data_IF_494091324489
#
_entry.id   IF_494091324489
#
_cell.length_a   1.000
_cell.length_b   1.000
_cell.length_c   1.000
_cell.angle_alpha   90.00
_cell.angle_beta   90.00
_cell.angle_gamma   90.00
#
_symmetry.space_group_name_H-M   'P 1'
#
loop_
_entity.id
_entity.type
_entity.pdbx_description
1 polymer ?
#
# COMPACT_ATOMS: atom_id res chain seq x y z
N UNK A 1 5.01 26.99 6.44
CA UNK A 1 4.38 25.99 6.59
C UNK A 1 5.36 25.01 6.00
N UNK A 2 5.95 23.92 7.02
CA UNK A 2 6.45 22.95 7.05
C UNK A 2 5.86 22.27 5.83
N UNK A 3 5.96 21.60 5.08
CA UNK A 3 5.52 20.06 4.09
C UNK A 3 5.80 19.02 5.37
N UNK A 4 4.74 18.71 5.22
CA UNK A 4 4.56 17.22 6.66
C UNK A 4 5.47 16.36 5.45
N UNK A 5 6.16 15.76 5.70
CA UNK A 5 7.35 14.86 5.01
C UNK A 5 5.94 13.69 5.00
N UNK A 6 5.14 13.28 4.26
CA UNK A 6 4.14 12.06 4.46
C UNK A 6 4.79 11.41 3.56
N UNK A 7 5.14 10.24 4.45
CA UNK A 7 5.99 8.97 3.50
C UNK A 7 4.49 7.87 3.21
N UNK A 8 4.39 7.06 2.19
CA UNK A 8 3.89 6.17 1.54
C UNK A 8 4.16 5.18 1.87
N UNK A 9 3.35 4.19 1.80
CA UNK A 9 3.61 2.64 1.14
C UNK A 9 2.90 2.64 -0.53
N UNK A 10 3.57 1.63 -1.29
CA UNK A 10 2.73 1.08 -1.75
C UNK A 10 1.90 -0.20 -1.88
N UNK A 11 0.54 0.10 -2.14
CA UNK A 11 -0.19 -1.01 -1.77
C UNK A 11 -0.32 -1.70 -3.32
N UNK A 12 -0.56 -3.00 -3.66
CA UNK A 12 -0.60 -3.61 -4.50
C UNK A 12 -2.02 -4.93 -4.35
N UNK A 13 -3.40 -4.79 -5.16
CA UNK A 13 -4.27 -5.06 -4.92
C UNK A 13 -4.56 -6.23 -6.01
N UNK A 14 -3.90 -6.62 -6.61
CA UNK A 14 -4.20 -6.92 -8.51
C UNK A 14 -5.00 -8.22 -8.09
N UNK A 15 -5.78 -8.57 -9.24
CA UNK A 15 -6.17 -10.11 -8.65
C UNK A 15 -5.80 -10.90 -8.68
N UNK A 16 -4.13 -11.16 -8.97
CA UNK A 16 -3.43 -12.61 -8.78
C UNK A 16 -3.02 -12.55 -6.97
N UNK A 17 -3.04 -11.32 -6.49
CA UNK A 17 -3.18 -11.19 -4.72
C UNK A 17 -4.45 -11.60 -4.26
N UNK A 18 -5.65 -11.56 -4.87
CA UNK A 18 -7.02 -11.21 -3.99
C UNK A 18 -7.16 -12.29 -3.15
N UNK A 19 -6.18 -13.75 -3.42
CA UNK A 19 -6.36 -15.10 -2.29
C UNK A 19 -5.27 -14.83 -1.08
N UNK A 20 -4.21 -13.70 -1.56
CA UNK A 20 -3.36 -13.49 -0.36
C UNK A 20 -4.43 -13.26 1.15
N UNK A 21 -3.81 -13.86 2.48
CA UNK A 21 -4.20 -13.48 4.00
C UNK A 21 -4.15 -11.85 3.95
N UNK A 22 -3.22 -11.63 3.36
CA UNK A 22 -2.40 -9.80 3.95
C UNK A 22 -2.85 -8.84 2.57
N UNK A 23 -3.03 -7.76 2.41
CA UNK A 23 -2.70 -7.35 1.34
C UNK A 23 -1.22 -7.41 1.28
N UNK A 24 -0.76 -6.79 -0.58
CA UNK A 24 0.49 -6.98 -0.83
C UNK A 24 1.36 -5.27 -0.52
N UNK A 25 2.59 -5.32 0.15
CA UNK A 25 3.15 -4.06 0.08
C UNK A 25 4.33 -4.29 -0.55
N UNK A 26 4.91 -2.85 -1.44
CA UNK A 26 6.41 -3.10 -1.80
C UNK A 26 7.63 -3.17 -1.20
N UNK A 27 8.28 -3.30 -1.20
CA UNK A 27 9.64 -3.49 -0.46
C UNK A 27 10.23 -1.94 -0.83
N UNK A 28 11.22 -2.07 -0.20
CA UNK A 28 12.45 -0.30 -0.35
C UNK A 28 13.42 -0.70 -1.47
N UNK A 29 13.06 0.73 -1.94
CA UNK A 29 13.55 0.64 -3.39
C UNK A 29 13.11 -0.07 -4.64
N UNK A 30 11.92 -0.89 -4.56
CA UNK A 30 11.29 -1.36 -5.05
C UNK A 30 11.75 -2.94 -5.47
N UNK A 31 12.65 -3.23 -4.30
CA UNK A 31 12.91 -4.52 -4.49
C UNK A 31 11.64 -5.85 -4.12
N UNK A 32 10.76 -5.82 -4.74
CA UNK A 32 9.85 -6.81 -4.49
C UNK A 32 8.47 -6.55 -3.71
N UNK A 33 8.04 -7.51 -2.91
CA UNK A 33 7.13 -7.55 -1.69
C UNK A 33 6.96 -7.89 -0.91
N UNK A 34 6.33 -7.51 0.30
CA UNK A 34 5.92 -7.98 1.70
C UNK A 34 4.93 -7.58 1.93
N UNK A 35 4.40 -8.65 3.08
CA UNK A 35 3.12 -8.41 3.95
C UNK A 35 3.32 -7.15 5.19
N UNK A 36 4.55 -7.80 5.82
CA UNK A 36 4.54 -6.84 6.82
C UNK A 36 5.11 -5.29 6.50
N UNK A 37 3.91 -4.64 7.69
CA UNK A 37 4.78 -2.87 7.26
C UNK A 37 6.16 -2.25 7.80
N UNK A 38 6.25 -3.00 8.45
CA UNK A 38 8.17 -2.99 9.06
C UNK A 38 9.00 -3.40 7.74
N UNK A 39 8.63 -4.28 6.81
CA UNK A 39 9.09 -4.30 5.57
C UNK A 39 9.20 -3.61 4.15
N UNK A 40 8.11 -3.00 4.72
CA UNK A 40 7.25 -2.33 3.54
C UNK A 40 8.65 -1.03 3.26
N UNK A 41 9.03 -0.71 1.64
CA UNK A 41 9.24 0.75 1.53
C UNK A 41 8.50 1.49 1.97
N UNK A 42 9.09 2.82 2.44
CA UNK A 42 8.53 4.07 2.43
C UNK A 42 9.42 4.93 1.38
N UNK A 43 8.03 5.63 0.78
CA UNK A 43 8.14 6.49 -0.39
C UNK A 43 7.74 7.74 0.00
N UNK A 44 8.49 8.82 -0.59
CA UNK A 44 8.02 10.06 -0.43
C UNK A 44 6.75 10.57 -1.82
N UNK A 45 6.42 11.54 -1.04
CA UNK A 45 5.27 12.09 -2.00
C UNK A 45 5.57 12.70 -3.55
N UNK A 46 6.95 13.01 -3.71
CA UNK A 46 7.73 13.50 -4.84
C UNK A 46 7.82 11.99 -5.66
N UNK A 47 8.55 10.87 -4.78
CA UNK A 47 9.11 10.03 -5.89
C UNK A 47 7.57 9.19 -6.04
N UNK A 48 6.36 9.10 -5.85
CA UNK A 48 4.93 8.55 -5.65
C UNK A 48 4.61 9.17 -6.97
N UNK A 49 4.82 10.61 -7.09
CA UNK A 49 3.96 11.55 -8.10
C UNK A 49 5.17 11.49 -9.16
N UNK A 50 6.54 11.64 -9.39
CA UNK A 50 7.36 11.69 -10.25
C UNK A 50 6.85 10.23 -10.87
N UNK A 51 7.22 9.28 -10.43
CA UNK A 51 6.97 7.80 -10.92
C UNK A 51 5.18 7.40 -11.89
N UNK A 52 4.69 8.67 -11.35
CA UNK A 52 3.43 8.22 -12.07
C UNK A 52 2.75 6.73 -12.53
N UNK A 53 2.34 6.07 -13.25
CA UNK A 53 1.88 4.59 -13.65
C UNK A 53 2.60 3.57 -12.98
N UNK A 54 3.54 3.94 -12.70
CA UNK A 54 4.86 2.73 -11.90
C UNK A 54 3.51 2.54 -10.51
N UNK A 55 4.12 3.52 -9.74
CA UNK A 55 3.22 3.39 -8.24
C UNK A 55 1.39 3.46 -8.40
N UNK A 56 1.42 4.14 -9.18
CA UNK A 56 -0.68 3.92 -9.65
C UNK A 56 -0.89 3.59 -10.60
N UNK A 57 -1.71 2.19 -10.83
CA UNK A 57 -1.76 1.42 -11.84
C UNK A 57 -3.39 1.51 -11.41
N UNK A 58 -4.40 1.25 -12.41
CA UNK A 58 -6.03 0.83 -12.89
C UNK A 58 -6.04 -0.65 -13.84
N UNK A 59 -6.71 -1.14 -13.52
CA UNK A 59 -7.34 -2.30 -14.37
C UNK A 59 -8.94 -1.81 -14.75
N UNK A 60 -8.97 -1.60 -15.85
CA UNK A 60 -9.82 -1.41 -15.76
C UNK A 60 -10.51 -0.04 -14.93
N UNK A 61 -11.79 -0.16 -14.41
CA UNK A 61 -12.33 1.10 -13.13
C UNK A 61 -11.79 0.80 -12.01
N UNK A 62 -10.98 0.01 -11.88
CA UNK A 62 -10.62 -0.81 -10.32
C UNK A 62 -8.83 -0.73 -10.14
N UNK A 63 -9.00 0.71 -8.98
CA UNK A 63 -7.53 0.63 -8.60
C UNK A 63 -7.17 -0.36 -8.10
N UNK A 64 -5.38 -0.74 -8.33
CA UNK A 64 -5.23 -2.47 -7.95
C UNK A 64 -3.80 -1.84 -7.82
N UNK A 65 -3.17 -0.53 -7.83
CA UNK A 65 -2.33 -0.16 -7.46
C UNK A 65 -1.97 1.34 -6.88
N UNK A 66 -1.23 1.72 -5.91
CA UNK A 66 -1.61 3.16 -5.13
C UNK A 66 -0.21 3.18 -3.93
N UNK A 67 -0.41 4.57 -4.27
CA UNK A 67 0.31 4.93 -2.23
C UNK A 67 -0.76 5.12 -1.56
N UNK A 68 -0.33 4.77 -0.40
CA UNK A 68 -1.21 4.69 0.78
C UNK A 68 0.05 5.62 1.69
N UNK A 69 -0.80 6.84 2.63
CA UNK A 69 -0.19 7.61 3.34
C UNK A 69 -0.09 6.28 4.33
N UNK A 70 1.53 6.33 5.16
CA UNK A 70 2.22 4.97 5.98
C UNK A 70 0.99 5.40 7.27
N UNK A 71 1.21 6.35 7.81
CA UNK A 71 0.29 7.03 9.32
C UNK A 71 -1.47 6.07 8.90
N UNK A 72 -2.15 5.89 7.80
CA UNK A 72 -2.81 5.27 7.81
C UNK A 72 -3.63 3.95 7.67
N UNK A 73 -2.36 3.30 6.95
CA UNK A 73 -1.82 1.94 6.68
C UNK A 73 -1.77 1.51 8.15
N UNK A 74 -0.64 2.27 9.31
CA UNK A 74 -0.08 1.72 10.19
C UNK A 74 -1.80 1.62 11.59
N UNK A 75 -2.28 2.34 10.96
CA UNK A 75 -4.08 2.22 11.92
C UNK A 75 -5.04 1.45 11.76
N UNK A 76 -4.90 0.79 10.32
CA UNK A 76 -5.21 -0.60 9.94
C UNK A 76 -4.93 -1.63 10.11
N UNK A 77 -3.40 -1.52 10.78
CA UNK A 77 -2.16 -2.73 10.89
C UNK A 77 -3.09 -3.41 11.88
N UNK A 78 -2.82 -5.00 11.35
CA UNK A 78 -3.08 -5.45 12.88
C UNK A 78 -1.29 -6.77 12.43
N UNK A 79 -1.68 -7.21 14.13
CA UNK A 79 -0.25 -8.48 13.85
C UNK A 79 -0.78 -9.66 13.36
N UNK A 80 0.11 -10.21 12.84
CA UNK A 80 -0.60 -11.58 11.67
C UNK A 80 -0.82 -12.31 12.59
N UNK A 81 -1.44 -13.64 11.91
CA UNK A 81 -1.79 -14.53 12.82
C UNK A 81 -0.64 -15.79 12.33
N UNK A 82 -0.32 -16.29 13.69
CA UNK A 82 1.34 -16.83 14.17
C UNK A 82 1.05 -18.15 12.89
N UNK A 83 2.47 -18.00 12.55
CA UNK A 83 3.14 -18.59 11.85
C UNK A 83 3.00 -18.33 10.00
N UNK A 84 2.16 -17.18 10.10
CA UNK A 84 1.91 -17.01 8.88
C UNK A 84 2.93 -16.25 8.38
N UNK A 85 3.63 -15.52 8.93
CA UNK A 85 4.94 -14.60 8.73
C UNK A 85 5.74 -15.03 9.74
N UNK A 86 7.44 -14.90 8.55
CA UNK A 86 8.26 -14.96 9.47
C UNK A 86 8.75 -14.00 10.58
N UNK A 87 8.84 -14.67 11.56
CA UNK A 87 9.02 -14.16 13.13
C UNK A 87 7.54 -13.60 13.77
N UNK A 88 6.47 -13.86 12.81
CA UNK A 88 5.22 -13.32 13.18
C UNK A 88 5.43 -11.57 13.13
N UNK A 89 6.38 -10.90 12.15
CA UNK A 89 6.29 -9.39 11.96
C UNK A 89 5.11 -9.03 11.38
N UNK A 90 4.69 -8.00 12.49
CA UNK A 90 3.71 -6.51 12.13
C UNK A 90 3.71 -5.53 12.48
N UNK A 91 3.04 -4.62 11.90
CA UNK A 91 1.70 -4.87 12.01
C UNK A 91 1.42 -5.11 10.41
N UNK A 92 0.68 -6.29 9.59
CA UNK A 92 0.16 -6.69 8.28
C UNK A 92 -1.37 -5.90 8.33
N UNK A 93 -1.62 -5.82 6.78
CA UNK A 93 -3.08 -4.92 6.60
C UNK A 93 -3.72 -6.31 6.04
N UNK A 94 -4.82 -6.82 6.86
CA UNK A 94 -5.67 -8.24 6.32
C UNK A 94 -6.32 -7.66 4.68
N UNK A 95 -6.43 -8.75 3.94
CA UNK A 95 -7.08 -8.79 2.95
C UNK A 95 -8.41 -8.89 2.85
N UNK A 96 -8.87 -7.81 3.74
CA UNK A 96 -10.79 -7.98 3.62
C UNK A 96 -11.24 -6.86 2.90
N UNK A 97 -12.54 -6.79 2.02
CA UNK A 97 -13.07 -5.59 1.68
C UNK A 97 -13.21 -4.79 2.08
N UNK A 98 -13.41 -4.82 3.89
CA UNK A 98 -13.43 -3.38 3.85
C UNK A 98 -11.90 -2.28 4.40
N UNK A 99 -10.65 -2.97 4.58
CA UNK A 99 -9.54 -2.62 4.58
C UNK A 99 -9.66 -2.67 3.25
N UNK A 100 -9.32 -2.82 1.89
CA UNK A 100 -8.96 -2.70 0.62
C UNK A 100 -10.00 -1.40 0.27
N UNK A 101 -11.33 -1.29 0.44
CA UNK A 101 -11.66 -0.35 0.47
C UNK A 101 -11.37 1.22 1.03
N UNK A 102 -11.27 1.05 2.26
CA UNK A 102 -10.52 2.06 3.47
C UNK A 102 -8.88 2.61 2.56
N UNK A 103 -8.31 1.23 2.62
CA UNK A 103 -7.12 1.51 1.87
C UNK A 103 -7.31 2.82 0.15
N UNK A 104 -8.52 2.17 -0.72
CA UNK A 104 -8.60 2.99 -1.53
C UNK A 104 -9.38 4.59 -1.49
N UNK A 105 -9.93 4.58 -0.71
CA UNK A 105 -9.98 5.74 -0.28
C UNK A 105 -8.79 6.61 0.46
N UNK A 106 -8.16 6.22 1.04
CA UNK A 106 -6.45 7.00 1.04
C UNK A 106 -5.74 6.88 0.57
N UNK A 107 -5.89 6.53 -0.85
CA UNK A 107 -4.98 6.58 -2.08
C UNK A 107 -4.40 8.22 -2.50
N UNK A 108 -3.49 8.28 -2.51
CA UNK A 108 -2.53 9.20 -2.87
C UNK A 108 -3.24 9.86 -3.97
N UNK A 109 -3.93 10.98 -4.03
CA UNK A 109 -4.71 11.53 -5.51
C UNK A 109 -3.73 12.34 -6.30
N UNK A 110 -3.05 11.31 -7.33
CA UNK A 110 -2.33 12.42 -8.29
C UNK A 110 -3.38 13.25 -9.03
N UNK A 111 -2.74 14.24 -9.54
CA UNK A 111 -3.89 15.42 -10.20
C UNK A 111 -3.95 15.33 -11.73
N UNK A 112 -4.01 13.83 -12.43
CA UNK A 112 -4.49 13.46 -13.53
C UNK A 112 -5.87 12.24 -13.53
N UNK A 113 -6.72 12.78 -12.86
CA UNK A 113 -7.62 11.69 -12.93
C UNK A 113 -9.08 12.38 -13.17
N UNK A 114 -9.58 13.79 -14.32
CA UNK A 114 -10.17 13.93 -14.87
C UNK A 114 -10.42 13.25 -16.19
N UNK A 115 -11.57 12.33 -16.28
CA UNK A 115 -12.22 11.68 -17.25
C UNK A 115 -13.61 10.83 -17.05
#
# INVERSE_FOLDING_TARGET
MSKQNTEFYICDLRREFSGNPYITVWRPKNAGYAYPLPWAGKYSRAQVIDGGDYYTNRVGRSLVRFAIPCAVADKLGVQPAPKMVDGNVGPVLPNTAEVRSALRRAALKTAGGEG
#
